data_IF_642323566320
#
_entry.id   IF_642323566320
#
_cell.length_a   1.000
_cell.length_b   1.000
_cell.length_c   1.000
_cell.angle_alpha   90.00
_cell.angle_beta   90.00
_cell.angle_gamma   90.00
#
_symmetry.space_group_name_H-M   'P 1'
#
loop_
_entity.id
_entity.type
_entity.pdbx_description
1 polymer ?
#
# COMPACT_ATOMS: atom_id res chain seq x y z
N UNK A 1 -16.29 -49.41 4.97
CA UNK A 1 -15.64 -47.77 5.45
C UNK A 1 -14.64 -47.58 4.47
N UNK A 2 -15.16 -46.15 3.53
CA UNK A 2 -14.34 -46.34 2.00
C UNK A 2 -12.92 -45.31 2.65
N UNK A 3 -11.97 -45.50 1.68
CA UNK A 3 -10.66 -44.54 1.50
C UNK A 3 -10.96 -43.04 1.66
N UNK A 4 -11.82 -42.45 1.51
CA UNK A 4 -12.16 -40.88 1.69
C UNK A 4 -12.54 -40.42 3.05
N UNK A 5 -12.61 -41.59 3.99
CA UNK A 5 -13.17 -41.15 5.44
C UNK A 5 -11.47 -41.21 6.39
N UNK A 6 -10.99 -42.64 5.41
CA UNK A 6 -9.88 -42.66 6.14
C UNK A 6 -8.92 -40.96 6.02
N UNK A 7 -8.83 -40.89 4.72
CA UNK A 7 -8.16 -39.86 4.31
C UNK A 7 -8.60 -38.14 5.37
N UNK A 8 -9.89 -38.00 5.36
CA UNK A 8 -10.58 -36.86 6.59
C UNK A 8 -9.63 -37.07 7.95
N UNK A 9 -9.79 -38.31 8.69
CA UNK A 9 -9.02 -38.87 9.60
C UNK A 9 -7.92 -38.67 9.84
N UNK A 10 -7.30 -38.61 8.73
CA UNK A 10 -5.64 -38.65 8.61
C UNK A 10 -5.54 -36.56 8.59
N UNK A 11 -6.08 -36.19 7.95
CA UNK A 11 -5.94 -34.97 7.53
C UNK A 11 -6.34 -34.35 9.04
N UNK A 12 -7.39 -34.75 10.06
CA UNK A 12 -8.00 -34.22 11.17
C UNK A 12 -6.99 -34.47 12.35
N UNK A 13 -6.11 -35.21 12.05
CA UNK A 13 -5.12 -35.92 13.09
C UNK A 13 -3.87 -35.28 12.86
N UNK A 14 -3.21 -34.93 11.57
CA UNK A 14 -2.40 -33.43 11.46
C UNK A 14 -2.97 -32.43 11.28
N UNK A 15 -3.80 -31.82 11.64
CA UNK A 15 -4.82 -30.65 12.24
C UNK A 15 -4.49 -30.53 13.64
N UNK A 16 -4.69 -31.87 14.03
CA UNK A 16 -4.41 -31.60 15.78
C UNK A 16 -3.25 -31.88 16.08
N UNK A 17 -1.88 -32.51 15.57
CA UNK A 17 -0.35 -32.55 15.79
C UNK A 17 -0.16 -31.28 15.56
N UNK A 18 -0.86 -30.45 14.32
CA UNK A 18 -0.09 -29.30 14.47
C UNK A 18 -0.37 -28.05 15.27
N UNK A 19 -2.08 -28.20 15.84
CA UNK A 19 -2.15 -27.25 16.69
C UNK A 19 -1.29 -27.59 18.13
N UNK A 20 -1.29 -28.42 18.96
CA UNK A 20 -0.51 -28.97 19.43
C UNK A 20 0.91 -28.69 19.32
N UNK A 21 1.40 -28.60 17.90
CA UNK A 21 2.89 -28.35 17.83
C UNK A 21 2.97 -26.78 18.42
N UNK A 22 1.71 -25.44 17.54
CA UNK A 22 1.76 -24.30 17.29
C UNK A 22 1.67 -24.06 19.26
N UNK A 23 1.14 -24.91 19.78
CA UNK A 23 0.96 -24.19 21.52
C UNK A 23 2.28 -24.66 22.56
N UNK A 24 3.58 -25.01 21.43
CA UNK A 24 4.31 -25.49 21.70
C UNK A 24 5.56 -23.87 21.83
N UNK A 25 5.05 -22.92 20.56
CA UNK A 25 5.70 -21.96 20.45
C UNK A 25 4.80 -20.82 20.35
N UNK A 26 3.51 -21.00 20.65
CA UNK A 26 2.38 -19.76 20.63
C UNK A 26 2.29 -19.48 18.56
N UNK A 27 1.35 -19.23 18.48
CA UNK A 27 0.58 -19.02 17.22
C UNK A 27 1.18 -17.54 16.90
N UNK A 28 2.55 -17.65 15.33
CA UNK A 28 2.84 -16.39 15.09
C UNK A 28 1.96 -15.59 14.32
N UNK A 29 0.75 -15.76 14.32
CA UNK A 29 0.00 -14.79 13.79
C UNK A 29 -1.93 -15.77 14.78
N UNK A 30 -2.20 -14.97 15.88
CA UNK A 30 -3.74 -14.47 16.16
C UNK A 30 -3.95 -14.00 14.86
N UNK A 31 -5.03 -14.83 14.59
CA UNK A 31 -5.92 -14.06 13.22
C UNK A 31 -6.81 -12.93 13.58
N UNK A 32 -6.51 -12.23 14.10
CA UNK A 32 -7.01 -10.88 14.60
C UNK A 32 -6.11 -10.00 13.42
N UNK A 33 -7.25 -9.82 12.45
CA UNK A 33 -6.36 -8.74 11.24
C UNK A 33 -7.04 -8.00 11.78
N UNK A 34 -6.21 -6.67 12.27
CA UNK A 34 -5.75 -5.74 13.41
C UNK A 34 -5.80 -4.95 11.99
N UNK A 35 -7.09 -4.29 12.48
CA UNK A 35 -6.99 -3.01 10.97
C UNK A 35 -5.76 -2.30 11.06
N UNK A 36 -5.12 -2.39 10.04
CA UNK A 36 -4.02 -1.27 9.93
C UNK A 36 -4.16 0.22 10.33
N UNK A 37 -3.22 0.68 11.38
CA UNK A 37 -3.12 1.73 11.84
C UNK A 37 -3.13 2.42 10.48
N UNK A 38 -4.09 3.54 10.94
CA UNK A 38 -4.45 5.00 9.63
C UNK A 38 -3.32 5.74 8.99
N UNK A 39 -2.06 5.38 10.26
CA UNK A 39 -0.54 6.18 10.14
C UNK A 39 0.34 5.09 9.61
N UNK A 40 0.08 4.20 8.85
CA UNK A 40 0.43 3.22 7.97
C UNK A 40 0.59 4.03 6.77
N UNK A 41 1.76 4.23 6.32
CA UNK A 41 2.22 4.99 4.66
C UNK A 41 3.40 4.83 4.14
N UNK A 42 3.61 4.68 3.21
CA UNK A 42 4.71 4.54 2.29
C UNK A 42 5.62 6.34 2.32
N UNK A 43 7.10 6.39 2.61
CA UNK A 43 7.79 7.25 3.17
C UNK A 43 8.49 7.41 1.33
N UNK A 44 8.34 8.71 1.16
CA UNK A 44 9.20 9.31 -0.32
C UNK A 44 9.96 8.18 -0.83
N UNK A 45 11.33 7.73 -0.39
CA UNK A 45 12.27 6.81 -1.74
C UNK A 45 11.09 5.57 -1.64
N UNK A 46 10.32 4.99 -0.97
CA UNK A 46 9.85 3.76 -1.25
C UNK A 46 8.32 3.86 -2.26
N UNK A 47 7.64 5.19 -2.06
CA UNK A 47 7.05 5.71 -3.28
C UNK A 47 7.08 6.17 -4.51
N UNK A 48 8.83 6.69 -4.18
CA UNK A 48 9.41 6.77 -5.75
C UNK A 48 9.63 5.75 -6.28
N UNK A 49 10.48 5.13 -5.78
CA UNK A 49 10.63 3.66 -6.29
C UNK A 49 9.62 2.85 -6.66
N UNK A 50 8.44 2.42 -5.93
CA UNK A 50 7.40 1.72 -6.64
C UNK A 50 6.59 2.46 -7.56
N UNK A 51 6.40 3.88 -7.62
CA UNK A 51 5.70 4.92 -8.77
C UNK A 51 7.05 4.87 -9.94
N UNK A 52 8.22 4.69 -9.47
CA UNK A 52 9.06 4.44 -10.90
C UNK A 52 9.52 5.91 -11.20
N UNK A 53 9.42 7.28 -10.52
CA UNK A 53 9.67 8.07 -10.76
C UNK A 53 10.96 8.57 -9.71
N UNK A 54 11.32 9.72 -10.02
CA UNK A 54 12.67 10.46 -9.37
C UNK A 54 11.90 11.14 -8.00
N UNK A 55 12.38 10.97 -6.86
CA UNK A 55 12.31 11.93 -6.00
C UNK A 55 12.09 13.65 -5.79
N UNK A 56 12.71 14.11 -6.88
CA UNK A 56 12.44 15.80 -7.25
C UNK A 56 11.77 15.68 -7.77
N UNK A 57 11.08 14.46 -8.65
CA UNK A 57 9.53 14.68 -9.28
C UNK A 57 8.10 14.50 -8.44
N UNK A 58 8.37 13.57 -7.05
CA UNK A 58 7.40 13.76 -5.83
C UNK A 58 7.71 14.91 -5.49
N UNK A 59 8.11 15.57 -4.71
CA UNK A 59 8.42 17.02 -4.08
C UNK A 59 8.43 18.03 -4.84
N UNK A 60 8.36 18.11 -5.81
CA UNK A 60 7.43 19.12 -6.61
C UNK A 60 6.49 18.95 -7.05
N UNK A 61 5.65 17.90 -7.23
CA UNK A 61 4.15 17.80 -7.11
C UNK A 61 3.86 17.47 -6.13
N UNK A 62 4.36 17.27 -5.01
CA UNK A 62 3.76 17.55 -3.25
C UNK A 62 3.71 19.15 -3.28
N UNK A 63 5.09 20.02 -3.44
CA UNK A 63 5.00 21.35 -3.42
C UNK A 63 3.85 22.02 -4.11
N UNK A 64 3.64 21.44 -5.39
CA UNK A 64 2.75 22.65 -6.14
C UNK A 64 1.37 21.97 -5.78
N UNK A 65 0.88 21.03 -5.06
CA UNK A 65 -0.27 20.30 -4.66
C UNK A 65 -1.28 19.47 -5.61
N UNK A 66 0.05 19.14 -6.57
CA UNK A 66 -0.89 17.84 -8.20
C UNK A 66 -0.93 16.53 -7.22
N UNK A 67 -0.21 16.16 -6.32
CA UNK A 67 -0.20 15.09 -5.03
C UNK A 67 0.10 15.20 -3.99
N UNK A 68 -0.94 15.34 -3.01
CA UNK A 68 -0.53 15.31 -1.29
C UNK A 68 -0.72 13.89 -0.59
N UNK A 69 0.24 13.94 -0.01
CA UNK A 69 0.36 13.00 0.94
C UNK A 69 -0.89 12.29 1.96
N UNK A 70 -1.60 11.69 1.68
CA UNK A 70 -3.26 11.18 2.22
C UNK A 70 -2.75 10.64 3.52
N UNK A 71 -1.55 10.03 3.89
CA UNK A 71 -1.76 9.37 5.38
C UNK A 71 -1.14 10.72 6.00
N UNK A 72 0.15 11.51 6.04
CA UNK A 72 0.67 12.10 6.70
C UNK A 72 1.51 13.38 6.00
N UNK A 73 1.13 14.08 6.04
CA UNK A 73 1.50 15.71 5.69
C UNK A 73 2.76 16.38 6.52
N UNK A 74 3.50 16.49 5.87
CA UNK A 74 4.74 17.64 6.85
C UNK A 74 4.04 18.48 7.10
N UNK A 75 3.94 18.55 8.91
CA UNK A 75 4.12 19.70 9.57
C UNK A 75 4.73 20.23 10.45
N UNK A 76 5.78 19.62 10.29
CA UNK A 76 7.05 20.50 11.19
C UNK A 76 8.49 19.27 10.99
N UNK A 77 10.05 20.11 11.59
CA UNK A 77 11.04 19.56 11.88
C UNK A 77 10.83 18.23 12.20
N UNK A 78 11.63 17.18 11.48
CA UNK A 78 11.81 15.77 12.00
C UNK A 78 9.83 15.27 10.78
N UNK A 79 9.27 15.86 11.08
CA UNK A 79 8.06 15.11 10.35
C UNK A 79 8.70 14.50 9.03
N UNK A 80 8.00 13.02 8.82
CA UNK A 80 8.10 12.88 7.14
C UNK A 80 6.56 12.88 6.65
N UNK A 81 6.60 12.64 5.75
CA UNK A 81 5.28 12.47 4.43
C UNK A 81 5.42 11.08 4.29
N UNK A 82 4.21 10.72 4.70
CA UNK A 82 3.93 9.05 4.53
C UNK A 82 2.72 9.01 3.30
N UNK A 83 2.99 8.68 2.33
CA UNK A 83 1.86 8.43 1.20
C UNK A 83 1.45 6.63 1.32
N UNK A 84 -0.39 7.26 0.86
CA UNK A 84 -1.17 5.75 0.90
C UNK A 84 -0.30 4.81 -0.16
N UNK A 85 -1.02 3.96 -0.75
CA UNK A 85 -1.04 3.63 -1.66
C UNK A 85 -1.73 3.62 -2.68
N UNK A 86 -3.07 4.57 -2.47
CA UNK A 86 -3.79 5.41 -3.50
C UNK A 86 -2.71 6.71 -4.10
N UNK A 87 -2.09 7.27 -3.04
CA UNK A 87 -1.44 8.39 -3.22
C UNK A 87 0.03 7.52 -4.93
N UNK A 88 0.44 6.34 -4.12
CA UNK A 88 1.58 5.76 -5.53
C UNK A 88 0.71 5.89 -6.38
N UNK A 89 -0.16 4.76 -6.39
CA UNK A 89 -1.56 4.78 -8.04
C UNK A 89 -1.26 6.05 -8.75
N UNK A 90 -1.75 7.23 -7.93
CA UNK A 90 -1.35 8.17 -8.79
C UNK A 90 -0.44 9.27 -9.24
N UNK A 91 1.16 9.09 -8.25
CA UNK A 91 2.00 9.17 -9.09
C UNK A 91 2.46 8.33 -9.68
N UNK A 92 1.68 7.13 -10.07
CA UNK A 92 2.29 5.94 -11.13
C UNK A 92 1.54 6.54 -12.66
N UNK A 93 0.26 7.29 -12.52
CA UNK A 93 -0.89 7.38 -13.70
C UNK A 93 -0.59 8.77 -14.11
N UNK A 94 0.39 9.73 -13.23
CA UNK A 94 0.90 11.03 -13.80
C UNK A 94 2.13 10.58 -14.43
N UNK A 95 2.97 9.68 -14.05
CA UNK A 95 4.15 9.02 -14.78
C UNK A 95 4.04 8.49 -15.85
N UNK A 96 3.08 7.83 -16.38
CA UNK A 96 2.53 7.10 -17.60
C UNK A 96 1.68 8.04 -18.61
N UNK A 97 1.18 9.06 -18.01
CA UNK A 97 0.60 10.21 -19.00
C UNK A 97 1.52 11.24 -19.34
N UNK A 98 2.66 11.53 -18.52
CA UNK A 98 3.64 12.28 -19.12
C UNK A 98 4.76 11.22 -20.08
N UNK A 99 5.14 9.93 -19.69
CA UNK A 99 5.31 8.99 -20.62
C UNK A 99 5.07 8.99 -21.97
N UNK A 100 3.65 9.46 -22.07
CA UNK A 100 3.17 8.79 -23.37
C UNK A 100 2.94 10.53 -24.02
N UNK A 101 3.43 11.62 -23.51
CA UNK A 101 4.06 12.79 -23.92
C UNK A 101 2.54 14.28 -23.77
N UNK A 102 1.68 13.44 -22.86
CA UNK A 102 0.83 14.46 -21.89
C UNK A 102 1.48 15.44 -21.05
N UNK A 103 1.68 16.88 -21.67
CA UNK A 103 1.86 18.04 -20.75
C UNK A 103 1.53 17.64 -19.15
N UNK A 104 2.41 18.56 -18.32
CA UNK A 104 1.97 18.44 -17.00
C UNK A 104 0.86 19.45 -16.82
N UNK A 105 0.75 20.32 -17.41
CA UNK A 105 -0.41 21.80 -17.32
C UNK A 105 -1.57 20.72 -18.22
N UNK A 106 -1.46 19.94 -19.03
CA UNK A 106 -3.08 19.37 -19.74
C UNK A 106 -3.28 18.25 -17.49
N UNK A 107 -2.47 17.34 -17.45
CA UNK A 107 -2.53 17.02 -16.36
C UNK A 107 -2.98 17.24 -15.34
N UNK A 108 -3.08 18.63 -14.95
CA UNK A 108 -3.11 20.16 -14.16
C UNK A 108 -4.85 19.78 -14.23
N UNK A 109 -4.62 20.76 -15.61
CA UNK A 109 -6.30 21.11 -15.66
C UNK A 109 -7.44 19.83 -15.85
N UNK A 110 -6.61 18.48 -15.79
CA UNK A 110 -8.07 17.51 -16.21
C UNK A 110 -8.17 17.32 -14.51
N UNK A 111 -7.11 16.85 -14.09
CA UNK A 111 -7.19 16.74 -12.31
C UNK A 111 -8.26 17.62 -11.24
N UNK A 112 -7.86 18.76 -11.81
CA UNK A 112 -9.03 20.25 -11.64
C UNK A 112 -10.41 20.10 -11.95
N UNK A 113 -10.42 19.89 -13.05
CA UNK A 113 -11.50 19.23 -13.28
C UNK A 113 -12.66 18.19 -13.05
N UNK A 114 -11.90 17.19 -12.94
CA UNK A 114 -12.27 15.96 -12.36
C UNK A 114 -12.38 16.31 -10.41
N UNK A 115 -11.87 16.93 -9.65
CA UNK A 115 -12.37 17.53 -8.28
C UNK A 115 -13.67 18.34 -8.35
N UNK A 116 -13.87 19.03 -9.58
CA UNK A 116 -15.05 20.30 -9.27
C UNK A 116 -16.50 19.60 -9.37
N UNK A 117 -16.65 17.93 -10.10
CA UNK A 117 -17.64 16.48 -10.15
C UNK A 117 -17.67 16.22 -9.07
#
# INVERSE_FOLDING_TARGET
MTAAQRNADLAAERAADAADAADAQGLLFDDDVASLPDDVGYRGPTACSAAGITYRQLDYWARTGLVEPTVRTAGGSGTQRLYSFRDILLLRVIKNLLDAGVSLQQIRTAVHHLRRR
#
